data_IF_751143101330
#
_entry.id   IF_751143101330
#
_cell.length_a   1.000
_cell.length_b   1.000
_cell.length_c   1.000
_cell.angle_alpha   90.00
_cell.angle_beta   90.00
_cell.angle_gamma   90.00
#
_symmetry.space_group_name_H-M   'P 1'
#
loop_
_entity.id
_entity.type
_entity.pdbx_description
1 polymer ?
#
# COMPACT_ATOMS: atom_id res chain seq x y z
N UNK A 1 20.96 -1.55 50.99
CA UNK A 1 22.23 -0.85 50.63
C UNK A 1 22.75 -1.90 49.50
N UNK A 2 22.72 -1.78 48.46
CA UNK A 2 22.90 -0.93 47.33
C UNK A 2 21.31 -0.84 46.48
N UNK A 3 20.73 -0.11 46.50
CA UNK A 3 19.45 0.18 45.22
C UNK A 3 20.93 0.62 43.94
N UNK A 4 20.22 -0.42 42.42
CA UNK A 4 20.52 0.34 41.29
C UNK A 4 19.28 -0.45 40.83
N UNK A 5 18.03 -0.33 39.79
CA UNK A 5 17.38 -0.42 39.27
C UNK A 5 17.95 -0.47 37.58
N UNK A 6 17.52 -1.95 36.84
CA UNK A 6 17.93 -1.79 35.77
C UNK A 6 17.32 -2.29 35.39
N UNK A 7 16.34 -1.04 34.87
CA UNK A 7 15.33 -0.97 33.82
C UNK A 7 15.76 -1.52 32.14
N UNK A 8 15.61 -2.25 32.09
CA UNK A 8 16.42 -2.86 30.50
C UNK A 8 15.23 -3.85 30.16
N UNK A 9 14.46 -2.88 29.92
CA UNK A 9 13.62 -3.85 29.27
C UNK A 9 13.56 -2.91 27.52
N UNK A 10 14.31 -3.97 26.77
CA UNK A 10 14.26 -3.92 25.68
C UNK A 10 13.37 -4.70 24.94
N UNK A 11 12.03 -4.19 25.01
CA UNK A 11 10.37 -4.32 24.75
C UNK A 11 10.99 -4.40 23.22
N UNK A 12 11.07 -5.54 22.42
CA UNK A 12 11.31 -6.24 20.94
C UNK A 12 10.60 -5.21 20.09
N UNK A 13 10.89 -4.09 19.45
CA UNK A 13 10.51 -3.59 18.46
C UNK A 13 10.52 -4.56 17.06
N UNK A 14 9.61 -5.71 17.04
CA UNK A 14 9.39 -6.20 16.28
C UNK A 14 8.21 -5.40 15.44
N UNK A 15 9.21 -5.31 14.04
CA UNK A 15 8.26 -4.44 13.15
C UNK A 15 7.34 -5.36 12.85
N UNK A 16 6.33 -5.59 13.41
CA UNK A 16 5.09 -5.93 12.59
C UNK A 16 5.01 -5.17 11.30
N UNK A 17 5.25 -5.93 10.17
CA UNK A 17 5.02 -5.83 8.70
C UNK A 17 3.34 -5.89 9.14
N UNK A 18 2.79 -4.50 8.73
CA UNK A 18 1.74 -4.29 8.59
C UNK A 18 0.65 -4.67 7.23
N UNK A 19 0.58 -5.97 7.32
CA UNK A 19 0.28 -6.82 6.40
C UNK A 19 -1.86 -6.45 6.12
N UNK A 20 -2.19 -5.93 7.39
CA UNK A 20 -3.55 -5.77 7.19
C UNK A 20 -3.84 -4.38 6.31
N UNK A 21 -2.80 -3.93 5.81
CA UNK A 21 -3.43 -2.88 5.02
C UNK A 21 -3.22 -2.85 3.29
N UNK A 22 -3.14 -4.20 3.18
CA UNK A 22 -3.01 -4.77 1.74
C UNK A 22 -4.44 -4.80 1.26
N UNK A 23 -5.09 -3.95 0.76
CA UNK A 23 -6.20 -4.06 0.38
C UNK A 23 -6.60 -4.85 -0.82
N UNK A 24 -6.75 -6.03 -0.64
CA UNK A 24 -7.46 -6.86 -1.47
C UNK A 24 -8.63 -6.74 -2.60
N UNK A 25 -9.54 -6.00 -2.72
CA UNK A 25 -10.42 -4.56 -3.57
C UNK A 25 -9.14 -3.86 -4.24
N UNK A 26 -8.36 -3.41 -4.31
CA UNK A 26 -7.12 -2.87 -4.98
C UNK A 26 -6.61 -3.55 -5.90
N UNK A 27 -6.34 -5.52 -5.68
CA UNK A 27 -5.84 -6.16 -6.42
C UNK A 27 -6.79 -6.62 -7.60
N UNK A 28 -8.29 -6.48 -7.02
CA UNK A 28 -9.35 -6.87 -8.32
C UNK A 28 -9.49 -5.93 -8.86
N UNK A 29 -9.56 -4.52 -8.18
CA UNK A 29 -9.64 -3.33 -9.16
C UNK A 29 -8.77 -3.10 -9.90
N UNK A 30 -7.16 -3.53 -10.06
CA UNK A 30 -6.26 -3.96 -10.66
C UNK A 30 -6.25 -4.27 -11.94
N UNK A 31 -6.64 -5.70 -11.42
CA UNK A 31 -7.06 -6.69 -12.52
C UNK A 31 -8.02 -6.26 -13.69
N UNK A 32 -9.27 -5.34 -13.08
CA UNK A 32 -10.07 -4.78 -13.77
C UNK A 32 -10.06 -3.82 -14.94
N UNK A 33 -9.67 -2.77 -13.79
CA UNK A 33 -8.91 -1.82 -14.79
C UNK A 33 -7.73 -1.69 -15.86
N UNK A 34 -7.41 -2.59 -15.66
CA UNK A 34 -6.03 -3.51 -16.99
C UNK A 34 -6.59 -3.77 -17.72
N UNK A 35 -7.73 -5.29 -17.53
CA UNK A 35 -8.52 -5.23 -18.62
C UNK A 35 -9.58 -4.87 -19.37
N UNK A 36 -10.14 -3.64 -18.86
CA UNK A 36 -11.18 -2.59 -19.32
C UNK A 36 -10.58 -1.47 -19.79
N UNK A 37 -9.24 -1.17 -19.24
CA UNK A 37 -8.52 0.20 -19.87
C UNK A 37 -9.22 1.81 -19.80
N UNK A 38 -10.87 1.41 -18.99
CA UNK A 38 -11.67 2.75 -19.02
C UNK A 38 -12.62 2.65 -17.63
N UNK A 39 -12.22 3.77 -16.82
CA UNK A 39 -12.39 3.70 -15.31
C UNK A 39 -13.69 3.59 -14.84
N UNK A 40 -14.85 3.65 -16.43
CA UNK A 40 -16.58 3.41 -16.38
C UNK A 40 -16.76 2.23 -16.45
N UNK A 41 -16.02 2.05 -17.39
CA UNK A 41 -16.67 0.25 -17.41
C UNK A 41 -16.18 -0.53 -16.41
N UNK A 42 -14.71 0.02 -15.62
CA UNK A 42 -14.05 -0.92 -14.38
C UNK A 42 -15.13 -0.88 -13.40
N UNK A 43 -15.35 0.83 -13.37
CA UNK A 43 -16.43 0.70 -12.21
C UNK A 43 -17.86 0.15 -12.30
N UNK A 44 -18.79 -0.08 -13.42
CA UNK A 44 -20.08 -0.92 -13.59
C UNK A 44 -19.29 -2.50 -13.34
N UNK A 45 -18.19 -3.31 -13.58
CA UNK A 45 -17.75 -4.42 -13.54
C UNK A 45 -17.25 -5.02 -12.11
N UNK A 46 -17.10 -3.67 -10.89
CA UNK A 46 -16.37 -3.28 -9.88
C UNK A 46 -17.98 -3.21 -8.67
N UNK A 47 -18.93 -3.21 -9.47
CA UNK A 47 -20.01 -2.66 -8.57
C UNK A 47 -19.63 -1.27 -7.94
N UNK A 48 -19.32 -0.53 -7.99
CA UNK A 48 -18.87 0.62 -7.52
C UNK A 48 -19.00 1.98 -7.97
N UNK A 49 -19.01 3.32 -7.59
CA UNK A 49 -19.38 4.05 -8.17
C UNK A 49 -17.88 4.84 -9.14
N UNK A 50 -17.96 5.21 -10.16
CA UNK A 50 -16.75 5.63 -10.65
C UNK A 50 -15.97 6.64 -10.00
N UNK A 51 -16.19 7.41 -9.04
CA UNK A 51 -15.09 8.20 -7.92
C UNK A 51 -14.31 7.35 -6.83
N UNK A 52 -15.26 6.09 -6.80
CA UNK A 52 -14.26 4.95 -6.23
C UNK A 52 -13.10 4.38 -6.91
N UNK A 53 -13.40 4.19 -8.03
CA UNK A 53 -12.62 3.37 -9.44
C UNK A 53 -12.00 3.98 -9.47
N UNK A 54 -12.15 5.66 -9.63
CA UNK A 54 -11.27 6.92 -10.05
C UNK A 54 -9.82 6.97 -8.58
N UNK A 55 -10.53 6.48 -7.44
CA UNK A 55 -9.43 6.95 -6.37
C UNK A 55 -8.90 5.24 -5.85
N UNK A 56 -9.09 4.49 -6.50
CA UNK A 56 -8.49 2.97 -6.44
C UNK A 56 -7.36 3.39 -7.90
N UNK A 57 -7.62 3.67 -8.41
CA UNK A 57 -6.60 3.54 -9.76
C UNK A 57 -5.40 5.00 -9.42
N UNK A 58 -6.16 6.05 -8.60
CA UNK A 58 -4.75 6.62 -8.26
C UNK A 58 -3.87 6.49 -7.29
N UNK A 59 -4.88 5.55 -6.00
CA UNK A 59 -4.25 4.69 -4.94
C UNK A 59 -2.74 3.69 -5.95
N UNK A 60 -3.71 2.90 -6.44
CA UNK A 60 -2.60 1.90 -7.52
C UNK A 60 -1.31 2.52 -8.38
N UNK A 61 -1.67 3.79 -8.99
CA UNK A 61 -0.46 4.59 -9.50
C UNK A 61 0.42 5.00 -8.22
N UNK A 62 0.13 5.76 -7.48
CA UNK A 62 1.09 6.16 -6.34
C UNK A 62 1.99 5.21 -5.63
N UNK A 63 0.86 3.66 -5.25
CA UNK A 63 2.04 2.70 -4.74
C UNK A 63 3.16 2.11 -5.99
N UNK A 64 2.94 1.60 -6.81
CA UNK A 64 3.55 1.75 -8.00
C UNK A 64 5.09 2.55 -8.50
N UNK A 65 4.68 4.29 -8.43
CA UNK A 65 5.50 5.22 -8.39
C UNK A 65 5.96 5.36 -6.89
N UNK A 66 5.76 4.79 -5.94
CA UNK A 66 7.11 5.39 -4.78
C UNK A 66 7.65 4.20 -4.92
N UNK A 67 6.96 2.75 -5.03
CA UNK A 67 8.66 1.77 -5.68
C UNK A 67 9.57 2.09 -6.72
N UNK A 68 9.31 2.71 -7.69
CA UNK A 68 10.12 2.93 -9.03
C UNK A 68 11.10 4.05 -8.22
N UNK A 69 10.25 5.51 -7.89
CA UNK A 69 11.26 6.47 -6.89
C UNK A 69 12.43 5.81 -6.20
N UNK A 70 11.98 4.66 -5.43
CA UNK A 70 12.99 4.47 -4.48
C UNK A 70 14.20 3.30 -5.41
N UNK A 71 13.67 2.76 -6.31
CA UNK A 71 14.15 1.58 -7.00
C UNK A 71 15.82 2.73 -7.47
N UNK A 72 14.65 4.15 -8.87
CA UNK A 72 15.97 4.75 -8.72
C UNK A 72 17.28 5.52 -8.31
N UNK A 73 16.51 6.15 -6.55
CA UNK A 73 17.66 6.45 -5.70
C UNK A 73 18.66 6.06 -5.52
N UNK A 74 18.61 4.42 -5.54
CA UNK A 74 19.93 4.02 -5.44
C UNK A 74 20.82 4.17 -6.71
N UNK A 75 20.56 4.62 -8.12
CA UNK A 75 21.06 4.41 -9.28
C UNK A 75 21.76 5.60 -9.53
N UNK A 76 21.53 6.77 -8.93
CA UNK A 76 22.54 7.78 -9.04
C UNK A 76 23.50 8.20 -7.54
N UNK A 77 24.27 7.22 -7.26
CA UNK A 77 25.07 7.69 -5.97
C UNK A 77 26.39 7.00 -6.24
#
# INVERSE_FOLDING_TARGET
MYMLDGTGGRGQRERKVQLSHFDLNLLRALDILLTERNVTHAAERLFITQQAASSALQRLRRYFDDEFSRVSAGIWN
#
